data_IF_722588693428
#
_entry.id   IF_722588693428
#
_cell.length_a   1.000
_cell.length_b   1.000
_cell.length_c   1.000
_cell.angle_alpha   90.00
_cell.angle_beta   90.00
_cell.angle_gamma   90.00
#
_symmetry.space_group_name_H-M   'P 1'
#
loop_
_entity.id
_entity.type
_entity.pdbx_description
1 polymer ?
#
# COMPACT_ATOMS: atom_id res chain seq x y z
N UNK A 1 -29.03 22.94 20.07
CA UNK A 1 -29.42 21.19 20.37
C UNK A 1 -28.97 21.22 18.88
N UNK A 2 -29.24 21.82 17.75
CA UNK A 2 -29.29 21.61 16.66
C UNK A 2 -28.08 21.86 15.80
N UNK A 3 -27.87 23.20 16.10
CA UNK A 3 -25.76 24.16 16.05
C UNK A 3 -24.52 22.56 16.25
N UNK A 4 -24.98 22.37 17.78
CA UNK A 4 -23.91 21.36 17.65
C UNK A 4 -24.00 19.96 17.29
N UNK A 5 -24.83 19.48 16.46
CA UNK A 5 -25.32 18.35 15.63
C UNK A 5 -24.47 18.83 14.57
N UNK A 6 -24.83 20.27 13.96
CA UNK A 6 -24.14 20.75 12.34
C UNK A 6 -23.05 20.56 12.97
N UNK A 7 -22.17 20.85 14.17
CA UNK A 7 -20.72 21.02 13.89
C UNK A 7 -19.82 19.86 14.28
N UNK A 8 -20.71 19.00 15.21
CA UNK A 8 -20.31 17.52 15.73
C UNK A 8 -19.53 16.66 14.27
N UNK A 9 -20.79 16.93 13.67
CA UNK A 9 -20.73 16.14 12.27
C UNK A 9 -19.53 15.88 11.22
N UNK A 10 -19.37 17.24 10.81
CA UNK A 10 -18.37 17.58 9.65
C UNK A 10 -16.85 17.70 11.11
N UNK A 11 -16.92 17.46 12.36
CA UNK A 11 -15.93 17.65 12.98
C UNK A 11 -15.57 15.79 12.83
N UNK A 12 -16.34 14.95 13.04
CA UNK A 12 -15.88 13.30 13.53
C UNK A 12 -15.68 12.96 12.24
N UNK A 13 -16.37 13.48 10.65
CA UNK A 13 -15.76 13.26 9.62
C UNK A 13 -14.40 13.82 9.23
N UNK A 14 -13.83 15.02 9.54
CA UNK A 14 -12.40 14.95 9.37
C UNK A 14 -11.60 14.55 10.27
N UNK A 15 -12.08 13.95 11.14
CA UNK A 15 -11.33 13.37 12.47
C UNK A 15 -11.35 11.76 11.94
N UNK A 16 -11.85 10.98 11.05
CA UNK A 16 -11.79 10.39 9.92
C UNK A 16 -11.14 9.98 9.09
N UNK A 17 -11.19 10.84 8.01
CA UNK A 17 -10.48 11.46 6.90
C UNK A 17 -8.86 11.75 7.27
N UNK A 18 -8.42 12.55 7.99
CA UNK A 18 -7.17 13.41 8.45
C UNK A 18 -5.84 11.53 8.54
N UNK A 19 -6.59 11.07 9.36
CA UNK A 19 -6.00 9.87 9.51
C UNK A 19 -5.11 9.03 8.39
N UNK A 20 -6.19 8.57 7.73
CA UNK A 20 -6.36 8.49 6.12
C UNK A 20 -5.18 8.83 5.34
N UNK A 21 -5.19 10.17 5.03
CA UNK A 21 -4.73 10.59 4.26
C UNK A 21 -2.96 10.86 4.94
N UNK A 22 -3.12 11.39 5.98
CA UNK A 22 -1.63 10.95 6.69
C UNK A 22 -0.65 9.76 6.68
N UNK A 23 -1.45 8.73 7.12
CA UNK A 23 -1.40 7.27 6.71
C UNK A 23 -0.93 7.00 5.01
N UNK A 24 -1.85 7.71 4.01
CA UNK A 24 -1.17 7.25 3.08
C UNK A 24 -0.13 8.27 2.55
N UNK A 25 -0.16 9.78 2.92
CA UNK A 25 1.53 10.32 2.99
C UNK A 25 2.79 9.79 3.41
N UNK A 26 2.32 9.08 4.67
CA UNK A 26 3.30 8.64 5.47
C UNK A 26 3.87 7.10 4.53
N UNK A 27 3.21 6.16 4.41
CA UNK A 27 3.38 5.30 3.77
C UNK A 27 3.92 5.47 2.28
N UNK A 28 3.92 6.49 1.78
CA UNK A 28 4.88 6.65 0.78
C UNK A 28 6.24 7.74 1.20
N UNK A 29 6.17 8.03 2.19
CA UNK A 29 7.72 8.98 2.47
C UNK A 29 8.22 7.94 3.16
N UNK A 30 7.83 7.31 3.94
CA UNK A 30 8.58 6.46 4.58
C UNK A 30 8.95 5.25 3.62
N UNK A 31 8.30 4.50 2.63
CA UNK A 31 8.42 3.94 1.24
C UNK A 31 9.65 4.66 0.54
N UNK A 32 9.69 5.51 0.27
CA UNK A 32 10.74 6.38 -0.66
C UNK A 32 11.74 6.21 0.16
N UNK A 33 11.69 6.93 1.30
CA UNK A 33 13.06 7.80 1.86
C UNK A 33 13.51 6.75 2.72
N UNK A 34 12.79 6.27 3.96
CA UNK A 34 13.28 5.92 5.07
C UNK A 34 13.33 4.09 4.91
N UNK A 35 12.67 3.32 4.01
CA UNK A 35 12.50 2.57 3.65
C UNK A 35 13.40 1.54 2.54
N UNK A 36 13.36 2.48 1.61
CA UNK A 36 15.04 2.84 0.36
C UNK A 36 16.49 2.90 1.02
N UNK A 37 16.41 3.90 1.86
CA UNK A 37 17.45 4.44 2.70
C UNK A 37 18.08 3.16 3.70
N UNK A 38 17.14 2.63 4.45
CA UNK A 38 17.28 1.31 5.09
C UNK A 38 17.59 0.11 4.54
N UNK A 39 17.12 -0.25 3.25
CA UNK A 39 17.45 -1.46 3.00
C UNK A 39 18.51 -0.98 2.12
N UNK A 40 19.30 -0.24 1.54
CA UNK A 40 20.69 0.33 1.08
C UNK A 40 21.74 0.09 2.23
N UNK A 41 21.30 0.21 3.03
CA UNK A 41 22.37 -0.07 4.44
C UNK A 41 22.42 -1.58 4.72
N UNK A 42 21.67 -2.47 4.06
CA UNK A 42 21.70 -3.77 3.86
C UNK A 42 22.44 -5.23 2.83
N UNK A 43 23.53 -5.07 3.44
CA UNK A 43 24.50 -5.82 3.11
C UNK A 43 24.16 -7.29 2.44
N UNK A 44 23.23 -7.53 3.03
CA UNK A 44 22.76 -9.33 1.77
C UNK A 44 22.06 -8.18 1.06
N UNK A 45 22.32 -9.14 -0.07
CA UNK A 45 21.33 -8.33 -1.49
C UNK A 45 20.37 -9.04 -1.71
N UNK A 46 19.92 -10.08 -0.70
CA UNK A 46 18.38 -10.93 -1.18
C UNK A 46 18.07 -10.38 -0.26
N UNK A 47 18.14 -10.02 0.95
CA UNK A 47 16.93 -9.31 2.42
C UNK A 47 17.11 -7.96 1.58
N UNK A 48 18.24 -7.30 0.91
CA UNK A 48 17.91 -5.83 0.85
C UNK A 48 16.97 -6.12 -0.72
N UNK A 49 16.70 -6.87 -1.73
CA UNK A 49 15.85 -6.79 -2.79
C UNK A 49 14.21 -7.07 -2.17
N UNK A 50 14.38 -8.10 -1.24
CA UNK A 50 13.35 -8.14 -0.48
C UNK A 50 12.48 -7.34 -0.08
N UNK A 51 13.25 -6.41 0.69
CA UNK A 51 12.87 -5.10 1.34
C UNK A 51 12.18 -4.18 0.41
N UNK A 52 13.26 -3.70 -0.60
CA UNK A 52 12.53 -3.29 -1.61
C UNK A 52 11.03 -3.51 -2.38
N UNK A 53 10.89 -4.51 -2.55
CA UNK A 53 9.65 -5.36 -3.27
C UNK A 53 8.20 -4.73 -2.17
N UNK A 54 8.69 -5.24 -0.73
CA UNK A 54 7.89 -4.62 0.13
C UNK A 54 8.02 -3.46 0.61
N UNK A 55 8.74 -2.07 0.31
CA UNK A 55 8.53 -0.94 -0.06
C UNK A 55 7.67 -0.14 -0.96
N UNK A 56 8.04 -0.90 -2.18
CA UNK A 56 7.36 -0.29 -3.34
C UNK A 56 5.88 -0.92 -3.08
N UNK A 57 5.47 -2.32 -2.83
CA UNK A 57 4.06 -1.91 -2.19
C UNK A 57 4.02 -1.45 -1.19
N UNK A 58 4.73 -0.97 -0.67
CA UNK A 58 3.68 -0.51 0.81
C UNK A 58 3.60 1.53 0.16
N UNK A 59 4.09 1.63 -0.65
CA UNK A 59 4.03 3.45 -1.35
C UNK A 59 2.90 2.86 -2.42
N UNK A 60 2.65 2.03 -3.32
CA UNK A 60 1.50 1.97 -3.99
C UNK A 60 0.48 1.62 -3.45
N UNK A 61 0.22 0.96 -1.78
CA UNK A 61 -0.67 1.09 -1.14
C UNK A 61 -1.31 2.72 -0.58
N UNK A 62 -0.35 3.51 -0.49
CA UNK A 62 -0.23 4.89 0.24
C UNK A 62 -0.79 5.48 -1.04
N UNK A 63 -0.30 5.32 -2.10
CA UNK A 63 -0.97 5.79 -3.81
C UNK A 63 -2.33 6.06 -4.04
N UNK A 64 -2.88 4.53 -3.87
CA UNK A 64 -4.15 4.53 -3.57
C UNK A 64 -5.25 5.00 -2.44
N UNK A 65 -4.94 4.82 -1.24
CA UNK A 65 -5.46 5.55 -0.52
C UNK A 65 -5.56 7.15 -0.66
N UNK A 66 -4.60 7.74 -1.09
CA UNK A 66 -4.62 9.29 -1.57
C UNK A 66 -5.41 10.04 -2.59
N UNK A 67 -5.49 8.92 -3.81
CA UNK A 67 -5.59 8.97 -4.82
C UNK A 67 -7.42 9.90 -5.15
N UNK A 68 -8.10 9.05 -4.39
CA UNK A 68 -9.80 10.02 -3.91
C UNK A 68 -9.49 11.49 -3.72
N UNK A 69 -7.97 11.49 -2.92
CA UNK A 69 -8.04 12.83 -2.30
C UNK A 69 -7.22 14.02 -3.44
N UNK A 70 -6.68 13.04 -4.26
CA UNK A 70 -5.61 13.74 -5.41
C UNK A 70 -6.50 14.51 -6.45
N UNK A 71 -7.56 13.83 -7.00
CA UNK A 71 -8.50 14.03 -8.02
C UNK A 71 -9.89 14.65 -7.47
N UNK A 72 -9.68 14.80 -6.46
CA UNK A 72 -11.08 16.08 -5.85
C UNK A 72 -9.74 17.70 -6.01
N UNK A 73 -8.78 17.78 -5.91
CA UNK A 73 -7.72 18.89 -6.04
C UNK A 73 -7.11 19.00 -7.59
N UNK A 74 -7.25 18.04 -8.38
CA UNK A 74 -6.70 18.04 -9.33
C UNK A 74 -7.81 17.62 -10.50
N UNK A 75 -7.51 18.28 -11.89
CA UNK A 75 -8.05 18.38 -12.96
C UNK A 75 -8.47 16.69 -13.72
N UNK A 76 -7.98 16.04 -12.82
CA UNK A 76 -8.06 14.06 -13.24
C UNK A 76 -9.64 13.60 -13.21
N UNK A 77 -10.21 13.32 -14.06
CA UNK A 77 -11.72 12.58 -13.93
C UNK A 77 -11.41 11.38 -12.60
N UNK A 78 -11.97 11.22 -12.25
CA UNK A 78 -12.61 10.47 -11.33
C UNK A 78 -12.63 8.82 -12.00
N UNK A 79 -12.95 8.68 -13.16
CA UNK A 79 -13.28 7.46 -13.72
C UNK A 79 -12.22 6.79 -14.00
N UNK A 80 -10.93 7.80 -13.72
CA UNK A 80 -9.37 6.95 -14.22
C UNK A 80 -9.68 6.19 -12.68
N UNK A 81 -9.85 6.47 -11.82
CA UNK A 81 -9.75 5.51 -10.83
C UNK A 81 -9.81 4.29 -10.33
N UNK A 82 -10.82 3.61 -11.29
CA UNK A 82 -10.64 1.86 -11.48
C UNK A 82 -9.62 1.72 -12.31
N UNK A 83 -9.14 2.24 -13.12
CA UNK A 83 -7.98 1.80 -13.90
C UNK A 83 -6.59 1.96 -13.35
N UNK A 84 -6.34 2.99 -12.60
CA UNK A 84 -5.35 3.35 -11.79
C UNK A 84 -4.82 2.45 -10.51
N UNK A 85 -6.70 2.44 -9.89
CA UNK A 85 -6.20 0.66 -8.99
C UNK A 85 -6.09 -0.45 -9.59
N UNK A 86 -7.18 -1.02 -10.71
CA UNK A 86 -5.99 -2.23 -11.44
C UNK A 86 -4.54 -2.22 -12.12
N UNK A 87 -4.50 -1.48 -12.51
CA UNK A 87 -2.98 -1.38 -12.74
C UNK A 87 -1.93 -1.39 -11.05
N UNK A 88 -1.83 -0.79 -10.02
CA UNK A 88 -1.52 -0.88 -8.94
C UNK A 88 -1.65 -2.48 -8.65
N UNK A 89 -3.02 -2.85 -8.44
CA UNK A 89 -3.38 -3.69 -7.45
C UNK A 89 -2.41 -5.17 -8.71
N UNK A 90 -2.46 -5.47 -9.89
CA UNK A 90 -1.97 -6.67 -11.08
C UNK A 90 -0.03 -5.96 -10.83
N UNK A 91 -0.09 -4.88 -10.67
CA UNK A 91 1.39 -5.04 -10.02
C UNK A 91 1.95 -5.24 -8.82
N UNK A 92 1.01 -4.84 -7.58
CA UNK A 92 1.45 -5.91 -6.45
C UNK A 92 1.08 -7.26 -6.27
N UNK A 93 0.45 -7.56 -6.93
CA UNK A 93 0.68 -9.11 -7.63
C UNK A 93 1.76 -9.87 -8.18
N UNK A 94 2.07 -9.02 -8.99
CA UNK A 94 3.33 -9.66 -9.99
C UNK A 94 4.56 -9.54 -8.41
N UNK A 95 4.56 -8.32 -7.94
CA UNK A 95 5.98 -7.80 -7.09
C UNK A 95 5.76 -9.12 -6.12
N UNK A 96 4.68 -9.46 -5.87
CA UNK A 96 4.22 -10.56 -4.26
C UNK A 96 5.01 -11.89 -4.65
N UNK A 97 4.55 -12.30 -5.91
CA UNK A 97 4.68 -12.96 -6.49
C UNK A 97 6.67 -13.65 -7.05
N UNK A 98 7.09 -12.74 -7.04
CA UNK A 98 8.33 -12.06 -7.48
C UNK A 98 8.46 -12.69 -5.76
N UNK A 99 8.44 -12.08 -4.60
CA UNK A 99 8.82 -11.77 -3.24
C UNK A 99 9.02 -12.92 -3.20
N UNK A 100 7.53 -14.12 -3.07
CA UNK A 100 7.71 -15.40 -2.96
C UNK A 100 8.83 -16.16 -4.05
N UNK A 101 8.92 -15.66 -4.92
CA UNK A 101 10.16 -16.94 -5.64
C UNK A 101 11.11 -16.50 -4.65
N UNK A 102 12.07 -15.49 -4.42
CA UNK A 102 13.05 -15.22 -3.60
C UNK A 102 12.93 -15.38 -2.34
N UNK A 103 12.23 -15.50 -1.55
CA UNK A 103 12.16 -16.24 -0.52
C UNK A 103 12.49 -17.76 -0.08
N UNK A 104 11.78 -18.51 -1.14
CA UNK A 104 12.54 -19.50 -0.92
C UNK A 104 13.98 -20.20 -1.20
N UNK A 105 14.98 -18.90 -1.84
CA UNK A 105 16.32 -19.27 -1.91
C UNK A 105 16.87 -18.77 -0.05
N UNK A 106 16.21 -18.53 1.03
CA UNK A 106 16.17 -18.64 2.41
C UNK A 106 16.84 -20.34 3.13
N UNK A 107 18.16 -20.05 3.40
CA UNK A 107 18.06 -21.38 4.45
C UNK A 107 17.13 -21.61 5.83
N UNK A 108 17.19 -20.79 6.18
CA UNK A 108 16.64 -20.21 7.02
C UNK A 108 14.52 -20.71 7.21
N UNK A 109 14.32 -22.13 7.61
CA UNK A 109 12.66 -22.53 7.21
C UNK A 109 11.91 -21.47 8.12
N UNK A 110 11.78 -21.09 9.47
CA UNK A 110 11.07 -20.36 9.65
C UNK A 110 10.87 -18.68 9.49
N UNK A 111 12.18 -18.18 8.83
CA UNK A 111 12.25 -17.27 7.98
C UNK A 111 11.61 -16.39 6.65
N UNK A 112 12.03 -17.62 6.01
CA UNK A 112 11.24 -18.18 4.58
C UNK A 112 10.08 -18.18 4.90
N UNK A 113 9.19 -18.95 5.99
CA UNK A 113 7.91 -19.25 6.25
C UNK A 113 7.41 -17.68 6.20
N UNK A 114 7.61 -16.79 7.11
CA UNK A 114 6.89 -16.02 7.86
C UNK A 114 7.10 -14.44 6.53
N UNK A 115 8.68 -14.58 5.62
CA UNK A 115 8.30 -14.01 4.55
C UNK A 115 7.23 -13.88 3.28
N UNK A 116 7.13 -15.88 3.26
CA UNK A 116 6.06 -16.20 2.20
C UNK A 116 4.73 -15.80 2.85
N UNK A 117 4.03 -16.02 4.03
CA UNK A 117 3.14 -15.58 4.33
C UNK A 117 2.82 -14.21 4.40
N UNK A 118 3.93 -12.93 4.58
CA UNK A 118 3.67 -11.78 4.09
C UNK A 118 3.02 -11.59 3.39
N UNK A 119 4.18 -12.30 1.86
CA UNK A 119 3.40 -11.23 0.70
C UNK A 119 2.00 -12.44 -0.34
N UNK A 120 2.13 -13.95 0.35
CA UNK A 120 0.43 -14.04 -0.09
C UNK A 120 -0.93 -13.47 0.65
N UNK A 121 -0.05 -12.82 1.78
CA UNK A 121 -1.25 -11.79 2.58
C UNK A 121 -1.74 -10.57 1.91
N UNK A 122 -0.57 -10.46 1.28
CA UNK A 122 -1.00 -9.44 -0.13
C UNK A 122 -1.50 -9.61 -1.48
N UNK A 123 -1.59 -11.14 -1.39
CA UNK A 123 -1.85 -11.34 -2.81
C UNK A 123 -3.27 -11.55 -2.13
N UNK A 124 -3.93 -12.15 -0.94
CA UNK A 124 -5.20 -12.80 -0.43
C UNK A 124 -5.64 -11.08 -0.69
N UNK A 125 -5.01 -9.95 -0.29
CA UNK A 125 -5.70 -8.88 -0.41
C UNK A 125 -5.92 -8.62 -1.76
N UNK A 126 -4.95 -7.86 -2.49
CA UNK A 126 -5.68 -8.08 -3.76
C UNK A 126 -6.67 -8.31 -4.46
N UNK A 127 -6.95 -9.72 -4.41
CA UNK A 127 -7.35 -10.88 -5.06
C UNK A 127 -8.94 -10.03 -4.53
N UNK A 128 -9.10 -9.69 -3.10
CA UNK A 128 -10.27 -9.79 -2.42
C UNK A 128 -10.74 -8.14 -2.88
N UNK A 129 -9.61 -7.21 -3.01
CA UNK A 129 -10.18 -5.87 -3.71
C UNK A 129 -10.58 -5.97 -5.19
N UNK A 130 -10.07 -6.93 -6.06
CA UNK A 130 -10.32 -7.15 -7.30
C UNK A 130 -11.56 -7.18 -7.43
N UNK A 131 -12.45 -8.36 -6.69
CA UNK A 131 -13.50 -9.01 -6.58
C UNK A 131 -14.69 -7.59 -5.94
N UNK A 132 -14.22 -7.02 -4.91
CA UNK A 132 -14.88 -5.27 -4.45
C UNK A 132 -14.89 -4.65 -5.76
N UNK A 133 -14.23 -4.63 -6.89
CA UNK A 133 -14.04 -3.53 -8.17
C UNK A 133 -15.03 -4.15 -8.64
N UNK A 134 -15.45 -5.35 -8.81
CA UNK A 134 -16.22 -5.83 -9.63
C UNK A 134 -17.93 -6.00 -9.68
N UNK A 135 -17.80 -6.37 -8.22
CA UNK A 135 -19.42 -5.96 -7.75
C UNK A 135 -20.20 -4.61 -7.65
#
# INVERSE_FOLDING_TARGET
MFHLMLILFPLILTAIIIPIILFGLFSIVISIFGGTAAALLIKNKKVRSLCFIGFIILSMIGAIILFPFISMYTNIPFDYYPLFCNILFVSMGILSTIGIFLSRSFQNKMVRALITAVFITVIIIVVFLFIIQII
#
